data_IF_122528647704
#
_entry.id   IF_122528647704
#
_cell.length_a   1.000
_cell.length_b   1.000
_cell.length_c   1.000
_cell.angle_alpha   90.00
_cell.angle_beta   90.00
_cell.angle_gamma   90.00
#
_symmetry.space_group_name_H-M   'P 1'
#
loop_
_entity.id
_entity.type
_entity.pdbx_description
1 polymer ?
#
# COMPACT_ATOMS: atom_id res chain seq x y z
N UNK A 1 -2.69 -14.24 -5.18
CA UNK A 1 -1.40 -14.64 -4.95
C UNK A 1 -1.18 -14.46 -3.44
N UNK A 2 -0.53 -15.71 -2.88
CA UNK A 2 0.02 -15.92 -1.35
C UNK A 2 0.99 -14.88 -1.39
N UNK A 3 1.03 -13.80 -0.23
CA UNK A 3 1.90 -12.79 -0.57
C UNK A 3 1.75 -12.31 0.77
N UNK A 4 2.92 -11.50 1.40
CA UNK A 4 2.85 -10.80 2.83
C UNK A 4 2.46 -9.52 2.60
N UNK A 5 2.38 -8.72 3.69
CA UNK A 5 2.38 -6.91 3.08
C UNK A 5 3.73 -7.16 3.62
N UNK A 6 4.77 -6.50 3.15
CA UNK A 6 5.97 -6.15 3.39
C UNK A 6 5.95 -4.66 3.75
N UNK A 7 5.47 -3.47 3.47
CA UNK A 7 5.07 -2.23 4.34
C UNK A 7 3.65 -1.66 3.47
N UNK A 8 3.10 -0.68 4.40
CA UNK A 8 2.47 -0.26 4.59
C UNK A 8 3.21 1.73 4.45
N UNK A 9 2.90 2.47 3.16
CA UNK A 9 3.11 3.75 3.33
C UNK A 9 2.47 4.86 3.80
N UNK A 10 1.54 4.71 3.93
CA UNK A 10 0.42 5.45 3.79
C UNK A 10 -0.40 5.44 5.48
N UNK A 11 -1.49 6.20 5.70
CA UNK A 11 -2.26 6.23 6.99
C UNK A 11 -3.74 6.51 6.72
N UNK A 12 -4.54 6.51 7.46
CA UNK A 12 -5.95 6.78 7.47
C UNK A 12 -5.90 8.51 7.69
N UNK A 13 -6.93 9.25 6.77
CA UNK A 13 -6.70 10.83 6.91
C UNK A 13 -5.71 11.08 5.70
N UNK A 14 -4.88 10.70 5.34
CA UNK A 14 -3.44 11.39 4.38
C UNK A 14 -4.13 11.45 3.14
N UNK A 15 -3.90 12.52 2.72
CA UNK A 15 -4.09 13.19 1.42
C UNK A 15 -3.00 12.43 0.37
N UNK A 16 -2.98 11.88 -0.87
CA UNK A 16 -2.44 10.96 -2.01
C UNK A 16 -2.40 11.55 -2.69
N UNK A 17 -1.43 11.63 -4.06
CA UNK A 17 -1.67 12.07 -5.41
C UNK A 17 -1.53 11.10 -6.04
N UNK A 18 -1.81 10.99 -7.55
CA UNK A 18 -1.91 9.69 -8.69
C UNK A 18 -0.48 9.89 -8.85
N UNK A 19 0.11 7.75 -8.88
CA UNK A 19 1.35 7.12 -8.89
C UNK A 19 1.92 7.26 -7.22
N UNK A 20 1.22 7.48 -5.98
CA UNK A 20 2.20 7.78 -4.85
C UNK A 20 2.04 6.58 -4.22
N UNK A 21 3.59 5.53 -3.76
CA UNK A 21 3.42 4.12 -3.28
C UNK A 21 2.56 4.05 -2.06
N UNK A 22 1.20 3.63 -2.37
CA UNK A 22 0.47 2.97 -1.10
C UNK A 22 0.68 2.11 -0.38
N UNK A 23 1.17 0.90 -0.67
CA UNK A 23 1.95 -0.55 -0.02
C UNK A 23 2.87 -1.29 -0.67
N UNK A 24 3.88 -1.57 -0.35
CA UNK A 24 4.74 -3.23 -1.03
C UNK A 24 3.91 -4.13 -0.24
N UNK A 25 4.05 -5.37 -1.29
CA UNK A 25 3.44 -6.72 -1.16
C UNK A 25 4.36 -7.49 -1.36
N UNK A 26 4.74 -8.35 -0.93
CA UNK A 26 6.06 -9.32 -0.90
C UNK A 26 5.54 -10.65 -1.20
N UNK A 27 6.03 -11.71 -2.35
CA UNK A 27 5.38 -12.82 -2.71
C UNK A 27 6.72 -13.55 -3.83
N UNK A 28 6.91 -14.05 -2.89
CA UNK A 28 7.80 -15.20 -3.25
C UNK A 28 9.65 -14.72 -3.68
N UNK A 29 10.07 -13.66 -2.67
CA UNK A 29 10.70 -12.79 -3.10
C UNK A 29 11.30 -11.73 -4.05
N UNK A 30 9.62 -11.29 -4.35
CA UNK A 30 9.64 -10.32 -5.29
C UNK A 30 8.61 -9.48 -4.38
N UNK A 31 9.37 -8.14 -4.64
CA UNK A 31 8.61 -6.72 -4.31
C UNK A 31 7.28 -6.06 -5.04
N UNK A 32 6.08 -5.99 -5.09
CA UNK A 32 5.28 -5.50 -5.98
C UNK A 32 4.74 -4.30 -5.15
N UNK A 33 5.21 -2.46 -5.61
CA UNK A 33 4.60 -1.63 -4.94
C UNK A 33 2.92 -1.52 -5.99
N UNK A 34 1.93 -1.44 -4.86
CA UNK A 34 0.90 -0.61 -5.04
C UNK A 34 0.93 0.99 -5.33
N UNK A 35 0.58 1.52 -6.60
CA UNK A 35 0.49 2.85 -6.82
C UNK A 35 -0.71 3.40 -6.43
N UNK A 36 -1.25 4.64 -6.36
CA UNK A 36 -2.50 5.19 -5.96
C UNK A 36 -2.73 5.57 -7.67
N UNK A 37 -4.14 5.36 -7.84
CA UNK A 37 -4.51 5.89 -9.49
C UNK A 37 -4.66 7.14 -9.81
N UNK A 38 -5.23 7.84 -8.64
CA UNK A 38 -5.41 9.22 -9.00
C UNK A 38 -5.44 9.83 -7.96
N UNK A 39 -5.60 11.32 -7.15
CA UNK A 39 -4.98 12.02 -6.14
C UNK A 39 -6.53 11.53 -5.18
N UNK A 40 -6.11 11.38 -3.76
CA UNK A 40 -7.63 11.22 -3.06
C UNK A 40 -6.80 11.39 -1.41
N UNK A 41 -8.19 11.04 -0.47
CA UNK A 41 -7.50 10.74 0.69
C UNK A 41 -7.84 9.26 1.00
N UNK A 42 -6.65 8.68 1.96
CA UNK A 42 -7.23 7.37 2.43
C UNK A 42 -8.37 7.27 3.55
N UNK A 43 -9.13 6.65 3.13
CA UNK A 43 -10.17 6.24 4.11
C UNK A 43 -9.79 5.32 5.16
N UNK A 44 -9.75 4.33 4.67
CA UNK A 44 -8.59 3.69 6.15
C UNK A 44 -7.89 2.57 5.97
N UNK A 45 -7.22 2.12 6.81
CA UNK A 45 -6.31 0.98 6.04
C UNK A 45 -6.47 -0.51 7.00
N UNK A 46 -6.43 -1.49 6.53
CA UNK A 46 -7.30 -2.79 6.88
C UNK A 46 -6.21 -3.61 6.80
N UNK A 47 -5.06 -3.23 7.17
CA UNK A 47 -3.75 -3.94 6.68
C UNK A 47 -2.43 -3.80 7.63
N UNK A 48 -1.60 -4.52 8.05
CA UNK A 48 -0.54 -3.81 8.79
C UNK A 48 0.44 -5.04 7.52
N UNK A 49 2.07 -3.94 8.05
CA UNK A 49 2.97 -5.21 7.74
C UNK A 49 3.28 -6.46 8.66
N UNK A 50 3.43 -7.28 7.86
CA UNK A 50 3.47 -8.86 8.02
C UNK A 50 2.17 -9.37 7.91
N UNK A 51 1.19 -9.01 7.91
CA UNK A 51 -0.36 -9.59 7.21
C UNK A 51 -0.29 -10.51 5.79
#
# INVERSE_FOLDING_TARGET
>A
MPGAISRVFVSPGQAINADDVLVSTEAMKVETAIHAEENGTIAEVLVKAGD
#
